data_IF_899766411520
#
_entry.id   IF_899766411520
#
_cell.length_a   1.000
_cell.length_b   1.000
_cell.length_c   1.000
_cell.angle_alpha   90.00
_cell.angle_beta   90.00
_cell.angle_gamma   90.00
#
_symmetry.space_group_name_H-M   'P 1'
#
loop_
_entity.id
_entity.type
_entity.pdbx_description
1 polymer ?
#
# COMPACT_ATOMS: atom_id res chain seq x y z
N UNK A 1 0.70 4.34 13.55
CA UNK A 1 -0.39 4.53 13.27
C UNK A 1 -1.52 3.42 12.55
N UNK A 2 -2.65 3.03 12.79
CA UNK A 2 -3.47 2.31 11.96
C UNK A 2 -4.50 2.86 11.71
N UNK A 3 -4.93 2.85 10.50
CA UNK A 3 -6.43 3.43 10.26
C UNK A 3 -7.30 2.81 9.57
N UNK A 4 -8.56 2.76 9.68
CA UNK A 4 -9.16 2.10 8.77
C UNK A 4 -9.10 2.34 7.70
N UNK A 5 -9.92 1.37 6.46
CA UNK A 5 -9.92 1.60 5.38
C UNK A 5 -10.60 3.10 4.58
N UNK A 6 -11.43 3.42 5.56
CA UNK A 6 -12.32 4.69 5.40
C UNK A 6 -11.79 5.60 5.27
N UNK A 7 -10.13 5.85 6.55
CA UNK A 7 -9.77 6.92 7.26
C UNK A 7 -8.49 6.83 5.90
N UNK A 8 -8.38 6.53 5.66
CA UNK A 8 -6.37 6.38 4.45
C UNK A 8 -7.08 7.45 3.35
N UNK A 9 -8.37 7.06 2.69
CA UNK A 9 -8.41 7.86 1.80
C UNK A 9 -8.86 9.37 2.20
N UNK A 10 -8.96 10.20 3.10
CA UNK A 10 -9.25 11.32 3.45
C UNK A 10 -7.85 11.85 3.71
N UNK A 11 -6.47 11.27 4.14
CA UNK A 11 -5.04 11.88 4.45
C UNK A 11 -4.04 11.78 3.16
N UNK A 12 -4.68 10.50 2.57
CA UNK A 12 -3.55 10.67 1.17
C UNK A 12 -3.62 11.92 0.43
N UNK A 13 -4.55 12.97 0.28
CA UNK A 13 -4.86 14.20 -0.55
C UNK A 13 -3.64 15.03 -0.22
N UNK A 14 -2.86 15.04 0.88
CA UNK A 14 -2.42 15.98 1.78
C UNK A 14 -0.88 15.75 2.15
N UNK A 15 -0.55 14.78 1.50
CA UNK A 15 0.99 13.56 1.64
C UNK A 15 1.34 14.06 0.09
N UNK A 16 2.61 14.04 0.07
CA UNK A 16 3.41 13.69 -1.27
C UNK A 16 4.06 12.36 -0.81
N UNK A 17 3.79 11.84 0.06
CA UNK A 17 4.19 10.12 -0.34
C UNK A 17 3.51 9.61 1.18
N UNK A 18 3.37 8.92 0.90
CA UNK A 18 2.80 7.76 2.03
C UNK A 18 3.47 6.36 2.54
N UNK A 19 4.02 5.92 3.08
CA UNK A 19 4.78 4.44 3.13
C UNK A 19 3.77 4.01 4.22
N UNK A 20 3.08 2.92 3.77
CA UNK A 20 2.14 1.63 4.89
C UNK A 20 3.06 0.29 4.79
N UNK A 21 2.55 -0.28 6.06
CA UNK A 21 2.72 -1.59 5.85
C UNK A 21 1.32 -2.66 6.11
N UNK A 22 1.09 -3.54 5.52
CA UNK A 22 0.65 -4.62 5.31
C UNK A 22 0.55 -5.92 5.97
N UNK A 23 -0.25 -6.64 7.29
CA UNK A 23 0.23 -7.24 7.76
C UNK A 23 -0.80 -8.31 7.29
N UNK A 24 0.08 -9.42 6.75
CA UNK A 24 -0.68 -11.01 5.84
C UNK A 24 -1.16 -11.50 7.14
N UNK A 25 -2.89 -12.16 7.17
CA UNK A 25 -3.57 -13.02 7.75
C UNK A 25 -2.75 -14.58 6.86
N UNK A 26 -3.23 -14.84 5.80
CA UNK A 26 -2.55 -16.28 5.03
C UNK A 26 -1.93 -15.75 4.17
N UNK A 27 -1.25 -16.82 3.49
CA UNK A 27 -0.21 -16.65 1.95
C UNK A 27 -1.19 -17.78 0.82
N UNK A 28 -2.49 -17.44 0.89
CA UNK A 28 -2.84 -18.13 -0.42
C UNK A 28 -2.93 -17.34 -1.30
N UNK A 29 -3.61 -17.65 -2.65
CA UNK A 29 -3.64 -16.86 -3.82
C UNK A 29 -4.45 -15.55 -3.62
N UNK A 30 -4.33 -14.53 -3.85
CA UNK A 30 -4.76 -13.32 -3.62
C UNK A 30 -4.15 -11.91 -4.17
N UNK A 31 -5.25 -11.27 -4.08
CA UNK A 31 -4.48 -10.01 -4.26
C UNK A 31 -4.23 -9.17 -3.23
N UNK A 32 -3.48 -8.60 -2.88
CA UNK A 32 -3.05 -7.47 -1.68
C UNK A 32 -3.28 -6.14 -1.86
N UNK A 33 -3.44 -5.72 -2.80
CA UNK A 33 -3.50 -4.41 -3.35
C UNK A 33 -3.91 -3.72 -4.73
N UNK A 34 -5.53 -2.97 -5.09
CA UNK A 34 -5.71 -2.98 -6.16
C UNK A 34 -5.13 -1.89 -7.15
N UNK A 35 -4.09 -1.80 -7.93
CA UNK A 35 -3.26 -0.27 -8.49
C UNK A 35 -4.04 -0.56 -9.83
N UNK A 36 -4.48 0.99 -10.11
CA UNK A 36 -4.82 1.11 -11.69
C UNK A 36 -3.33 0.82 -12.78
N UNK A 37 -3.58 0.89 -13.57
CA UNK A 37 -2.68 1.02 -14.44
C UNK A 37 -1.83 2.32 -14.68
N UNK A 38 -2.20 3.12 -14.64
CA UNK A 38 -1.92 4.06 -14.45
C UNK A 38 -1.39 5.12 -13.56
N UNK A 39 -1.52 4.38 -12.33
CA UNK A 39 -0.89 4.76 -11.12
C UNK A 39 0.26 3.60 -10.66
N UNK A 40 0.33 2.67 -11.27
CA UNK A 40 1.28 1.27 -11.47
C UNK A 40 2.96 1.78 -10.71
N UNK A 41 3.16 2.69 -11.60
CA UNK A 41 4.44 3.40 -11.10
C UNK A 41 4.38 4.07 -9.87
N UNK A 42 3.92 4.33 -9.61
CA UNK A 42 4.24 5.49 -8.49
C UNK A 42 4.04 4.34 -6.92
N UNK A 43 3.74 3.10 -7.11
CA UNK A 43 3.40 2.17 -6.19
C UNK A 43 5.37 1.68 -6.49
N UNK A 44 5.70 1.30 -4.58
CA UNK A 44 6.69 0.36 -5.07
C UNK A 44 6.53 -0.37 -3.73
N UNK A 45 6.54 -1.34 -3.51
CA UNK A 45 6.29 -2.90 -3.21
C UNK A 45 7.07 -3.84 -2.79
N UNK A 46 7.61 -4.04 -1.15
CA UNK A 46 8.57 -4.95 -0.71
C UNK A 46 7.90 -5.88 0.41
N UNK A 47 8.62 -7.11 -0.43
CA UNK A 47 8.34 -8.24 0.84
C UNK A 47 9.13 -8.37 1.93
N UNK A 48 7.82 -8.49 3.03
CA UNK A 48 9.26 -8.32 5.00
C UNK A 48 10.02 -7.11 4.84
N UNK A 49 11.59 -7.69 5.06
CA UNK A 49 12.26 -6.48 5.14
C UNK A 49 13.55 -6.79 3.20
N UNK A 50 12.94 -7.43 2.75
CA UNK A 50 13.76 -7.64 1.58
C UNK A 50 13.59 -5.79 0.97
N UNK A 51 15.40 -6.15 0.05
CA UNK A 51 15.42 -4.63 -0.33
C UNK A 51 14.55 -4.83 -2.26
N UNK A 52 14.32 -6.40 -2.73
CA UNK A 52 13.67 -6.43 -4.00
C UNK A 52 12.48 -5.54 -4.19
N UNK A 53 12.20 -5.10 -5.17
CA UNK A 53 11.21 -4.55 -5.15
C UNK A 53 10.09 -5.09 -5.86
N UNK A 54 8.87 -5.55 -5.55
CA UNK A 54 8.10 -6.12 -6.02
C UNK A 54 7.11 -5.46 -7.17
N UNK A 55 6.59 -6.16 -8.39
CA UNK A 55 6.14 -5.52 -9.40
C UNK A 55 4.68 -6.43 -9.23
N UNK A 56 4.46 -7.41 -8.96
CA UNK A 56 3.01 -8.01 -8.97
C UNK A 56 1.99 -7.46 -7.57
N UNK A 57 0.92 -7.95 -7.86
CA UNK A 57 -0.23 -7.01 -6.76
C UNK A 57 -0.86 -8.44 -6.08
N UNK A 58 -0.29 -10.23 -5.95
CA UNK A 58 -0.75 -10.80 -5.15
C UNK A 58 0.13 -11.85 -4.97
N UNK A 59 -0.19 -12.24 -4.06
CA UNK A 59 1.00 -13.44 -3.32
C UNK A 59 -0.06 -14.67 -3.67
N UNK A 60 1.04 -16.18 -3.42
CA UNK A 60 0.92 -17.52 -3.78
C UNK A 60 1.51 -18.12 -2.61
N UNK A 61 0.79 -19.31 -2.28
CA UNK A 61 1.47 -20.37 -1.74
C UNK A 61 2.49 -20.65 -1.43
N UNK A 62 3.48 -19.89 -2.27
CA UNK A 62 5.00 -20.02 -2.31
C UNK A 62 5.53 -19.36 -1.86
N UNK A 63 4.54 -18.21 -1.65
CA UNK A 63 5.26 -16.83 -0.92
C UNK A 63 4.61 -16.80 0.52
N UNK A 64 6.14 -17.05 1.57
CA UNK A 64 5.66 -17.00 3.21
C UNK A 64 6.10 -15.72 3.46
N UNK A 65 5.15 -14.58 3.08
CA UNK A 65 4.98 -13.14 3.65
C UNK A 65 4.54 -13.10 4.97
N UNK A 66 4.73 -12.43 5.68
CA UNK A 66 4.26 -11.83 7.24
C UNK A 66 3.64 -10.33 7.29
N UNK A 67 5.07 -9.69 5.87
CA UNK A 67 4.17 -8.29 5.99
C UNK A 67 4.36 -7.73 4.74
N UNK A 68 3.54 -6.66 3.86
CA UNK A 68 4.42 -5.77 3.02
C UNK A 68 4.63 -4.30 3.41
N UNK A 69 5.40 -4.00 2.76
CA UNK A 69 5.73 -2.83 2.88
C UNK A 69 5.61 -1.78 1.56
N UNK A 70 4.77 -0.84 1.58
CA UNK A 70 4.11 -0.06 0.50
C UNK A 70 4.50 1.44 0.55
N UNK A 71 5.76 2.11 -0.61
CA UNK A 71 5.66 3.45 -1.04
C UNK A 71 4.35 3.96 -1.40
N UNK A 72 3.90 4.77 -1.68
CA UNK A 72 2.83 5.50 -3.04
C UNK A 72 3.68 6.97 -2.93
N UNK A 73 3.76 7.30 -4.14
CA UNK A 73 4.41 8.69 -4.79
C UNK A 73 3.00 9.50 -4.67
N UNK A 74 2.92 10.78 -4.52
CA UNK A 74 2.39 11.95 -4.95
C UNK A 74 1.21 11.59 -6.06
N UNK A 75 2.32 11.54 -6.99
CA UNK A 75 1.33 11.69 -8.61
C UNK A 75 -0.01 10.60 -8.28
N UNK A 76 -0.59 9.62 -7.44
CA UNK A 76 -1.64 8.73 -7.72
C UNK A 76 -2.18 9.57 -7.92
N UNK A 77 -3.55 8.74 -8.90
CA UNK A 77 -4.72 10.04 -9.22
C UNK A 77 -6.20 9.04 -8.73
N UNK A 78 -5.82 7.84 -7.78
CA UNK A 78 -6.60 7.87 -6.92
C UNK A 78 -6.65 6.44 -6.20
N UNK A 79 -7.39 6.36 -4.75
CA UNK A 79 -7.10 5.71 -3.93
C UNK A 79 -8.20 4.48 -3.70
N UNK A 80 -9.28 4.88 -5.16
CA UNK A 80 -10.84 4.13 -4.63
C UNK A 80 -10.36 2.70 -5.00
N UNK A 81 -11.42 1.58 -4.34
CA UNK A 81 -10.93 0.13 -3.96
C UNK A 81 -9.52 -0.03 -3.85
N UNK A 82 -8.66 0.44 -3.35
CA UNK A 82 -7.42 0.10 -3.39
C UNK A 82 -7.23 -1.07 -2.56
N UNK A 83 -8.07 -1.64 -1.48
CA UNK A 83 -7.80 -2.93 -0.73
C UNK A 83 -9.08 -3.74 -0.45
N UNK A 84 -9.75 -3.38 -1.92
CA UNK A 84 -11.33 -4.00 -1.87
C UNK A 84 -11.00 -5.55 -1.77
N UNK A 85 -11.80 -6.55 -1.13
CA UNK A 85 -11.55 -7.49 -1.67
C UNK A 85 -10.30 -8.49 -1.31
N UNK A 86 -9.32 -7.55 -0.78
CA UNK A 86 -8.01 -7.98 -0.73
C UNK A 86 -7.44 -9.23 0.44
N UNK A 87 -8.27 -10.06 0.38
CA UNK A 87 -9.11 -10.96 2.06
C UNK A 87 -7.50 -11.58 2.71
N UNK A 88 -6.54 -11.76 1.79
CA UNK A 88 -5.27 -11.55 2.57
C UNK A 88 -4.52 -11.02 3.56
N UNK A 89 -5.51 -9.88 3.54
CA UNK A 89 -4.96 -8.35 4.65
C UNK A 89 -5.18 -8.73 6.06
N UNK A 90 -4.46 -8.64 7.08
CA UNK A 90 -5.18 -8.28 8.37
C UNK A 90 -5.11 -7.42 8.93
N UNK A 91 -4.32 -6.43 8.63
CA UNK A 91 -4.82 -5.19 8.64
C UNK A 91 -3.56 -4.47 8.19
N UNK A 92 -3.71 -2.89 8.06
CA UNK A 92 -2.91 -1.93 7.49
C UNK A 92 -2.56 -0.66 8.34
N UNK A 93 -1.16 -0.65 8.65
CA UNK A 93 -0.36 0.23 9.64
C UNK A 93 0.29 0.91 8.47
N UNK A 94 -0.18 2.81 8.88
CA UNK A 94 0.54 3.41 8.71
C UNK A 94 1.79 3.82 8.99
N UNK A 95 3.45 4.02 8.61
CA UNK A 95 4.40 4.00 8.93
C UNK A 95 4.87 5.72 8.84
N UNK A 96 4.77 6.06 7.62
CA UNK A 96 5.05 7.39 7.59
C UNK A 96 4.19 8.04 6.59
N UNK A 97 3.94 9.92 6.67
CA UNK A 97 3.59 10.69 5.92
C UNK A 97 4.42 12.03 5.58
N UNK A 98 4.69 11.93 4.30
CA UNK A 98 5.69 12.65 3.94
C UNK A 98 5.06 14.19 3.84
N UNK A 99 4.53 15.07 4.02
CA UNK A 99 3.34 16.23 3.97
C UNK A 99 3.64 17.06 2.55
N UNK A 100 3.22 17.34 1.93
CA UNK A 100 3.00 17.91 0.36
C UNK A 100 3.63 19.44 1.51
N UNK A 101 4.69 19.97 0.39
CA UNK A 101 5.07 21.43 0.94
C UNK A 101 4.35 22.52 -0.12
N UNK A 102 3.65 22.01 -1.13
CA UNK A 102 3.22 23.10 -1.71
C UNK A 102 2.61 24.34 -1.30
N UNK A 103 1.86 24.01 0.09
CA UNK A 103 1.13 25.02 0.46
C UNK A 103 2.18 25.99 1.75
N UNK A 104 3.16 25.96 1.81
CA UNK A 104 4.06 26.07 3.19
C UNK A 104 4.08 27.51 3.24
N UNK A 105 3.26 28.46 2.46
CA UNK A 105 3.77 29.45 2.70
C UNK A 105 2.90 30.51 3.57
#
# INVERSE_FOLDING_TARGET
>A
MDLSINDYKECFGLYTSVELEIKIANNEFNSFINISESDKKYYHIYFDDKKEEIKRNYLNKENKVNKIKIKIDYQVKSFEGLFDNCNCIRYICFKKFIRNNINNN
#
